data_IF_151738114864
#
_entry.id   IF_151738114864
#
_cell.length_a   1.000
_cell.length_b   1.000
_cell.length_c   1.000
_cell.angle_alpha   90.00
_cell.angle_beta   90.00
_cell.angle_gamma   90.00
#
_symmetry.space_group_name_H-M   'P 1'
#
loop_
_entity.id
_entity.type
_entity.pdbx_description
1 polymer ?
#
# COMPACT_ATOMS: atom_id res chain seq x y z
N UNK A 1 -17.38 10.75 -2.67
CA UNK A 1 -16.14 11.46 -1.40
C UNK A 1 -15.28 9.61 -1.44
N UNK A 2 -15.86 8.76 -0.71
CA UNK A 2 -14.77 7.85 -0.75
C UNK A 2 -14.07 7.05 -1.86
N UNK A 3 -13.72 7.45 -2.89
CA UNK A 3 -12.53 7.10 -3.57
C UNK A 3 -11.21 8.14 -2.93
N UNK A 4 -11.74 8.89 -2.11
CA UNK A 4 -10.55 9.70 -1.57
C UNK A 4 -9.89 9.11 -0.24
N UNK A 5 -10.75 8.07 0.09
CA UNK A 5 -10.02 7.29 1.45
C UNK A 5 -9.06 6.12 0.65
N UNK A 6 -9.46 5.95 -0.45
CA UNK A 6 -8.70 4.84 -0.79
C UNK A 6 -7.27 5.31 -1.09
N UNK A 7 -7.37 6.76 -2.10
CA UNK A 7 -6.20 7.24 -2.13
C UNK A 7 -5.55 7.22 -1.13
N UNK A 8 -6.41 8.02 -0.18
CA UNK A 8 -5.47 8.34 0.93
C UNK A 8 -4.79 7.50 1.62
N UNK A 9 -5.55 6.00 1.37
CA UNK A 9 -4.67 4.94 2.06
C UNK A 9 -3.15 4.18 1.78
N UNK A 10 -3.67 4.24 0.22
CA UNK A 10 -2.30 3.93 -0.56
C UNK A 10 -1.42 4.84 -0.50
N UNK A 11 -1.49 6.00 -0.39
CA UNK A 11 -0.67 7.21 -0.06
C UNK A 11 0.54 6.98 1.05
N UNK A 12 -1.11 6.72 2.32
CA UNK A 12 -0.36 6.29 3.62
C UNK A 12 1.01 5.27 3.84
N UNK A 13 0.70 4.16 2.98
CA UNK A 13 1.79 2.80 2.13
C UNK A 13 2.87 3.35 1.69
N UNK A 14 2.85 3.96 0.77
CA UNK A 14 3.74 5.12 0.11
C UNK A 14 4.80 5.69 1.38
N UNK A 15 3.91 6.37 2.12
CA UNK A 15 4.78 6.73 2.83
C UNK A 15 4.92 6.28 4.16
N UNK A 16 4.83 5.08 4.38
CA UNK A 16 5.24 4.13 5.38
C UNK A 16 6.73 3.65 4.96
N UNK A 17 6.20 3.13 3.36
CA UNK A 17 7.49 2.92 2.64
C UNK A 17 8.79 3.72 2.92
N UNK A 18 8.57 4.73 3.01
CA UNK A 18 9.95 6.16 3.09
C UNK A 18 10.17 6.14 3.95
N UNK A 19 9.61 5.93 5.34
CA UNK A 19 9.97 5.81 6.96
C UNK A 19 10.93 4.71 7.14
N UNK A 20 11.30 4.06 6.17
CA UNK A 20 12.29 3.06 6.16
C UNK A 20 13.70 4.29 6.21
N UNK A 21 13.52 5.60 4.98
CA UNK A 21 14.75 6.02 5.17
C UNK A 21 15.15 6.92 6.45
N UNK A 22 14.39 6.91 7.47
CA UNK A 22 14.23 7.44 8.78
C UNK A 22 15.22 6.33 9.99
N UNK A 23 15.15 5.10 9.54
CA UNK A 23 15.05 4.05 10.15
C UNK A 23 14.28 3.43 11.07
N UNK A 24 13.05 3.67 10.46
CA UNK A 24 11.50 2.94 10.78
C UNK A 24 12.02 1.52 10.37
N UNK A 25 12.41 1.18 10.10
CA UNK A 25 12.26 -0.45 9.41
C UNK A 25 11.14 -0.90 8.46
N UNK A 26 11.46 -2.32 8.33
CA UNK A 26 10.07 -2.53 7.40
C UNK A 26 10.14 -2.81 5.95
N UNK A 27 9.67 -3.21 5.26
CA UNK A 27 9.85 -3.63 3.68
C UNK A 27 10.36 -3.07 2.84
N UNK A 28 10.54 -1.12 3.29
CA UNK A 28 10.78 -0.82 2.57
C UNK A 28 12.61 -0.10 2.98
N UNK A 29 13.18 -1.01 3.64
CA UNK A 29 14.34 -1.05 4.03
C UNK A 29 15.02 -2.24 2.69
N UNK A 30 14.21 -2.93 2.22
CA UNK A 30 14.90 -3.99 1.07
C UNK A 30 14.77 -3.21 -0.23
N UNK A 31 14.06 -1.61 -0.34
CA UNK A 31 13.73 -1.16 -1.44
C UNK A 31 15.36 0.13 -1.48
N UNK A 32 15.33 0.53 -0.42
CA UNK A 32 16.45 1.65 -0.04
C UNK A 32 17.99 1.06 0.01
N UNK A 33 18.37 -0.18 0.72
CA UNK A 33 19.28 -0.89 0.12
C UNK A 33 19.64 -1.37 -1.43
N UNK A 34 18.41 -1.87 -2.21
CA UNK A 34 18.46 -1.98 -3.16
C UNK A 34 19.16 -0.74 -3.95
N UNK A 35 18.38 0.27 -4.06
CA UNK A 35 19.16 1.77 -4.48
C UNK A 35 19.95 2.07 -4.53
N UNK A 36 20.71 2.04 -2.92
CA UNK A 36 21.68 2.27 -2.63
C UNK A 36 23.01 1.17 -3.06
N UNK A 37 22.81 0.49 -3.45
CA UNK A 37 23.75 -1.19 -3.96
C UNK A 37 23.27 -0.47 -5.49
N UNK A 38 22.62 -0.04 -5.87
CA UNK A 38 22.62 -0.15 -7.62
C UNK A 38 21.61 -1.35 -8.11
N UNK A 39 21.58 -2.68 -6.71
CA UNK A 39 21.23 -3.54 -7.26
C UNK A 39 19.87 -4.06 -7.50
N UNK A 40 19.29 -4.21 -8.71
CA UNK A 40 17.83 -4.39 -8.96
C UNK A 40 17.12 -5.31 -8.55
N UNK A 41 18.03 -6.53 -8.43
CA UNK A 41 17.28 -7.74 -7.45
C UNK A 41 17.02 -7.39 -6.21
N UNK A 42 17.13 -6.33 -5.55
CA UNK A 42 17.25 -6.46 -4.39
C UNK A 42 16.29 -5.64 -4.31
N UNK A 43 16.15 -4.32 -5.05
CA UNK A 43 15.04 -3.29 -5.01
C UNK A 43 13.47 -4.25 -5.32
N UNK A 44 13.66 -5.25 -6.61
CA UNK A 44 12.63 -5.61 -6.81
C UNK A 44 12.35 -6.57 -5.86
N UNK A 45 13.21 -7.21 -4.93
CA UNK A 45 12.59 -7.87 -3.51
C UNK A 45 12.03 -7.33 -2.45
N UNK A 46 12.44 -6.09 -2.54
CA UNK A 46 11.34 -4.97 -1.33
C UNK A 46 10.17 -4.84 -1.89
N UNK A 47 10.39 -4.40 -3.54
CA UNK A 47 8.59 -3.24 -4.04
C UNK A 47 7.87 -4.50 -3.94
N UNK A 48 8.39 -5.57 -4.96
CA UNK A 48 6.56 -6.75 -4.80
C UNK A 48 6.28 -6.78 -3.44
N UNK A 49 6.55 -7.33 -2.41
CA UNK A 49 5.74 -7.37 -1.39
C UNK A 49 5.40 -6.00 -1.05
N UNK A 50 5.87 -4.59 -1.35
CA UNK A 50 4.90 -3.78 -0.96
C UNK A 50 4.03 -3.31 -1.91
N UNK A 51 3.44 -3.42 -2.97
CA UNK A 51 3.22 -3.40 -4.05
C UNK A 51 2.20 -4.35 -3.98
N UNK A 52 2.51 -5.58 -3.52
CA UNK A 52 1.30 -6.33 -3.40
C UNK A 52 0.83 -6.33 -2.09
N UNK A 53 1.23 -5.81 -0.80
CA UNK A 53 0.48 -5.44 0.29
C UNK A 53 -0.36 -3.62 -0.48
N UNK A 54 -0.06 -3.13 -1.08
CA UNK A 54 -0.88 -1.61 -1.39
C UNK A 54 -2.23 -2.49 -2.13
N UNK A 55 -1.75 -3.24 -3.08
CA UNK A 55 -3.08 -4.16 -3.74
C UNK A 55 -3.95 -4.72 -3.11
N UNK A 56 -3.37 -5.29 -1.95
CA UNK A 56 -4.16 -6.23 -0.93
C UNK A 56 -5.10 -5.18 -0.39
N UNK A 57 -4.53 -4.12 0.19
CA UNK A 57 -5.10 -3.24 1.38
C UNK A 57 -6.36 -2.45 0.10
N UNK A 58 -5.82 -1.97 -0.93
CA UNK A 58 -6.95 -1.33 -1.99
C UNK A 58 -7.89 -2.34 -2.33
N UNK A 59 -7.38 -3.59 -2.46
CA UNK A 59 -8.70 -4.40 -2.84
C UNK A 59 -9.59 -4.92 -1.55
N UNK A 60 -8.94 -4.64 -0.40
CA UNK A 60 -9.71 -4.97 1.00
C UNK A 60 -10.62 -3.36 1.57
N UNK A 61 -10.43 -2.61 1.04
CA UNK A 61 -11.01 -1.24 0.84
C UNK A 61 -12.11 -1.45 -0.05
N UNK A 62 -12.41 -2.16 -1.31
CA UNK A 62 -12.58 -1.60 -1.93
C UNK A 62 -13.94 -3.37 -1.72
N UNK A 63 -13.51 -3.81 -1.33
CA UNK A 63 -14.41 -4.75 -0.75
C UNK A 63 -15.23 -4.91 0.35
N UNK A 64 -14.74 -3.98 1.44
CA UNK A 64 -15.32 -3.38 2.32
C UNK A 64 -16.48 -2.34 2.29
N UNK A 65 -16.37 -1.35 1.64
CA UNK A 65 -16.79 0.07 0.27
C UNK A 65 -18.34 -1.25 -0.10
N UNK A 66 -18.04 -2.15 -0.82
CA UNK A 66 -19.33 -2.62 -1.70
C UNK A 66 -19.68 -2.94 -0.47
N UNK A 67 -19.59 -3.82 0.56
CA UNK A 67 -20.21 -4.44 1.53
C UNK A 67 -21.06 -3.50 2.24
N UNK A 68 -20.98 -2.35 2.58
CA UNK A 68 -21.62 -1.50 2.99
C UNK A 68 -22.38 -0.72 2.62
N UNK A 69 -21.94 -0.81 1.29
CA UNK A 69 -23.26 0.17 0.00
C UNK A 69 -24.04 -0.87 -0.23
N UNK A 70 -23.83 -2.24 -0.02
CA UNK A 70 -24.88 -2.92 -0.18
C UNK A 70 -26.19 -3.65 1.07
N UNK A 71 -25.67 -2.65 2.46
CA UNK A 71 -26.49 -2.74 3.63
C UNK A 71 -27.20 -1.99 3.32
N UNK A 72 -27.41 -0.93 2.44
CA UNK A 72 -27.33 0.56 2.98
C UNK A 72 -28.66 0.89 1.50
N UNK A 73 -28.51 -0.44 0.27
CA UNK A 73 -29.25 -0.39 -1.12
C UNK A 73 -30.76 -0.78 -1.14
N UNK A 74 -31.00 -1.36 0.51
CA UNK A 74 -32.41 -2.20 0.03
C UNK A 74 -33.69 -1.51 0.47
N UNK A 75 -33.28 0.14 0.37
CA UNK A 75 -34.91 0.87 0.66
C UNK A 75 -34.62 2.42 -0.20
N UNK A 76 -34.84 1.93 -1.59
CA UNK A 76 -35.20 2.71 -2.47
C UNK A 76 -36.12 2.25 -3.47
#
# INVERSE_FOLDING_TARGET
MLGGLRTAVIQAIGLATLAALIGGGGLGRLVFLGVGQLATDLILLGVLPVVALSLAADAGLAALQSWLSRRHGGAA
#
